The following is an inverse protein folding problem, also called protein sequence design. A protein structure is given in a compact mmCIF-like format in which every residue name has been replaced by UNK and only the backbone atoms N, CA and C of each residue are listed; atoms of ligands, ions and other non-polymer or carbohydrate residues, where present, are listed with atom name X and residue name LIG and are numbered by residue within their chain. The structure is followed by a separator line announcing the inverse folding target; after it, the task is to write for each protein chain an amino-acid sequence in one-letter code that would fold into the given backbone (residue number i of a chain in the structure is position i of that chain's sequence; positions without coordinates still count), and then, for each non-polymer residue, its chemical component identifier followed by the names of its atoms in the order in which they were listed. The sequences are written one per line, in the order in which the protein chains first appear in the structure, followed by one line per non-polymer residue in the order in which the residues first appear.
data_IF_088980131519
#
_entry.id   IF_088980131519
#
_cell.length_a   1.000
_cell.length_b   1.000
_cell.length_c   1.000
_cell.angle_alpha   90.00
_cell.angle_beta   90.00
_cell.angle_gamma   90.00
#
_symmetry.space_group_name_H-M   'P 1'
#
loop_
_entity.id
_entity.type
_entity.pdbx_description
1 polymer ?
#
# COMPACT_ATOMS: atom_id res chain seq x y z
N UNK A 1 -58.04 -56.57 8.62
CA UNK A 1 -57.58 -55.14 8.50
C UNK A 1 -57.02 -55.45 10.29
N UNK A 2 -56.07 -55.40 9.85
CA UNK A 2 -54.55 -54.30 10.02
C UNK A 2 -54.64 -52.77 10.57
N UNK A 3 -53.05 -53.05 10.59
CA UNK A 3 -52.59 -51.90 11.62
C UNK A 3 -52.88 -51.97 13.52
N UNK A 4 -51.31 -52.51 13.23
CA UNK A 4 -49.60 -52.12 13.11
C UNK A 4 -49.45 -51.34 14.68
N UNK A 5 -48.17 -51.64 15.14
CA UNK A 5 -47.39 -50.88 16.51
C UNK A 5 -46.44 -49.90 15.69
N UNK A 6 -47.28 -48.75 16.43
CA UNK A 6 -45.57 -47.86 16.05
C UNK A 6 -45.20 -47.35 17.47
N UNK A 7 -43.89 -48.27 17.10
CA UNK A 7 -42.26 -48.50 18.10
C UNK A 7 -41.80 -46.82 17.42
N UNK A 8 -42.00 -45.96 18.66
CA UNK A 8 -41.01 -44.45 18.23
C UNK A 8 -39.77 -45.20 18.29
N UNK A 9 -38.65 -45.36 17.11
CA UNK A 9 -36.94 -45.06 17.62
C UNK A 9 -36.78 -44.07 18.08
N UNK A 10 -36.46 -43.56 18.94
CA UNK A 10 -35.49 -42.48 19.33
C UNK A 10 -34.19 -42.31 19.06
N UNK A 11 -34.22 -41.84 17.55
CA UNK A 11 -32.59 -41.64 17.01
C UNK A 11 -31.64 -40.36 17.39
N UNK A 12 -31.20 -40.63 18.96
CA UNK A 12 -30.59 -39.97 19.48
C UNK A 12 -29.16 -39.60 18.11
N UNK A 13 -28.79 -38.82 17.75
CA UNK A 13 -27.93 -38.51 16.97
C UNK A 13 -27.01 -37.76 17.40
N UNK A 14 -26.21 -38.59 17.86
CA UNK A 14 -24.51 -37.82 18.30
C UNK A 14 -24.25 -37.41 17.23
N UNK A 15 -24.22 -36.09 17.00
CA UNK A 15 -23.36 -35.26 16.59
C UNK A 15 -21.74 -35.48 17.26
N UNK A 16 -20.53 -35.88 16.52
CA UNK A 16 -19.58 -35.84 16.87
C UNK A 16 -19.15 -33.69 16.77
N UNK A 17 -18.75 -33.54 17.61
CA UNK A 17 -17.88 -32.36 17.57
C UNK A 17 -16.53 -32.29 16.68
N UNK A 18 -16.74 -32.03 15.62
CA UNK A 18 -15.70 -31.36 14.76
C UNK A 18 -15.29 -30.48 15.27
N UNK A 19 -13.83 -30.72 16.22
CA UNK A 19 -12.94 -29.57 16.08
C UNK A 19 -12.41 -29.01 15.22
N UNK A 20 -12.91 -27.70 15.00
CA UNK A 20 -12.51 -26.64 13.53
C UNK A 20 -10.78 -26.45 13.95
N UNK A 21 -10.25 -27.06 13.50
CA UNK A 21 -8.96 -26.47 13.62
C UNK A 21 -8.98 -25.23 12.80
N UNK A 22 -8.79 -24.58 13.64
CA UNK A 22 -8.75 -22.86 13.39
C UNK A 22 -6.95 -23.12 12.98
N UNK A 23 -6.46 -23.56 12.01
CA UNK A 23 -5.44 -23.13 11.50
C UNK A 23 -5.33 -21.47 11.00
N UNK A 24 -4.95 -20.36 12.24
CA UNK A 24 -4.67 -19.26 11.39
C UNK A 24 -3.87 -19.58 10.24
N UNK A 25 -4.48 -18.69 8.73
CA UNK A 25 -4.13 -19.28 7.79
C UNK A 25 -2.73 -17.76 7.58
N UNK A 26 -1.29 -18.43 7.68
CA UNK A 26 -0.68 -17.40 7.87
C UNK A 26 -0.76 -16.64 6.45
N UNK A 27 -0.72 -15.30 6.39
CA UNK A 27 -0.36 -14.07 5.33
C UNK A 27 0.43 -14.60 4.61
N UNK A 28 0.39 -15.24 3.22
CA UNK A 28 1.51 -15.21 2.60
C UNK A 28 2.52 -13.71 1.99
N UNK A 29 3.60 -14.71 1.59
CA UNK A 29 4.67 -13.17 1.17
C UNK A 29 3.84 -12.63 -0.06
N UNK A 30 3.48 -13.69 -1.10
CA UNK A 30 2.88 -13.07 -2.46
C UNK A 30 1.24 -11.83 -1.95
N UNK A 31 0.78 -12.49 -0.87
CA UNK A 31 -0.43 -10.96 -0.53
C UNK A 31 -0.01 -10.14 0.30
N UNK A 32 1.15 -10.34 1.31
CA UNK A 32 2.02 -9.09 1.29
C UNK A 32 2.58 -8.13 0.08
N UNK A 33 2.57 -8.67 -0.34
CA UNK A 33 3.54 -7.85 -1.52
C UNK A 33 2.70 -6.80 -2.60
N UNK A 34 1.41 -7.74 -2.36
CA UNK A 34 -0.12 -7.27 -3.30
C UNK A 34 -0.52 -5.87 -2.40
N UNK A 35 -0.28 -5.92 -1.07
CA UNK A 35 -0.76 -4.90 -0.41
C UNK A 35 0.23 -3.36 -0.71
N UNK A 36 1.59 -3.72 -0.85
CA UNK A 36 2.66 -2.50 -1.61
C UNK A 36 1.92 -2.30 -2.53
N UNK A 37 2.02 -3.27 -3.87
CA UNK A 37 1.64 -2.72 -5.02
C UNK A 37 0.25 -1.58 -5.41
N UNK A 38 -0.64 -2.22 -4.07
CA UNK A 38 -1.84 -1.74 -4.76
C UNK A 38 -1.70 0.09 -4.54
N UNK A 39 -0.84 -0.01 -3.58
CA UNK A 39 -0.69 1.77 -3.29
C UNK A 39 0.71 2.01 -4.23
N UNK A 40 1.75 1.99 -4.70
CA UNK A 40 2.36 1.99 -5.51
C UNK A 40 1.69 2.56 -6.96
N UNK A 41 1.06 1.45 -7.17
CA UNK A 41 0.55 1.64 -8.66
C UNK A 41 -0.56 2.56 -8.86
N UNK A 42 -1.23 2.93 -7.66
CA UNK A 42 -2.23 3.78 -7.44
C UNK A 42 -1.39 5.67 -7.56
N UNK A 43 0.21 5.68 -7.04
CA UNK A 43 0.52 6.74 -7.54
C UNK A 43 1.11 6.66 -8.29
N UNK A 44 1.74 5.36 -8.97
CA UNK A 44 2.42 5.76 -10.35
C UNK A 44 0.98 6.28 -11.41
N UNK A 45 0.14 6.11 -11.32
CA UNK A 45 -1.09 6.47 -12.21
C UNK A 45 -1.54 7.80 -11.69
N UNK A 46 -1.49 8.51 -10.09
CA UNK A 46 -2.05 9.57 -10.01
C UNK A 46 -0.79 10.40 -10.67
N UNK A 47 0.49 9.76 -10.29
CA UNK A 47 1.53 11.05 -10.94
C UNK A 47 2.31 10.88 -12.55
N UNK A 48 1.80 10.00 -13.50
CA UNK A 48 1.27 10.07 -14.14
C UNK A 48 0.71 10.82 -15.26
N UNK A 49 -1.13 10.89 -14.82
CA UNK A 49 -2.10 11.61 -15.02
C UNK A 49 -1.59 13.35 -14.87
N UNK A 50 -1.09 13.43 -13.90
CA UNK A 50 -0.23 14.71 -13.08
C UNK A 50 0.79 15.29 -13.87
N UNK A 51 1.62 14.59 -14.41
CA UNK A 51 3.17 15.11 -14.64
C UNK A 51 3.21 16.60 -15.31
N UNK A 52 2.75 16.69 -16.46
CA UNK A 52 2.10 17.75 -16.84
C UNK A 52 1.55 19.31 -16.27
N UNK A 53 0.84 19.03 -15.13
CA UNK A 53 -0.26 19.87 -14.99
C UNK A 53 0.46 21.39 -14.34
N UNK A 54 -0.15 22.17 -14.84
CA UNK A 54 0.65 23.68 -14.17
C UNK A 54 -0.45 24.44 -13.49
N UNK A 55 -1.86 23.51 -12.99
CA UNK A 55 -2.57 23.97 -12.25
C UNK A 55 -1.59 23.58 -10.86
N UNK A 56 -1.35 24.57 -10.26
CA UNK A 56 -0.85 24.43 -8.58
C UNK A 56 -1.64 24.19 -8.03
N UNK A 57 -3.20 23.97 -8.07
CA UNK A 57 -4.09 23.49 -6.59
C UNK A 57 -3.76 21.88 -7.28
N UNK A 58 -3.83 21.48 -8.56
CA UNK A 58 -3.45 20.45 -8.66
C UNK A 58 -2.37 19.55 -8.73
N UNK A 59 -1.12 20.27 -8.25
CA UNK A 59 0.16 20.14 -7.63
C UNK A 59 0.00 19.73 -6.26
N UNK A 60 -0.68 20.69 -5.35
CA UNK A 60 -0.95 20.59 -4.34
C UNK A 60 -2.08 19.24 -3.63
N UNK A 61 -2.95 18.94 -4.56
CA UNK A 61 -3.47 17.71 -4.23
C UNK A 61 -2.89 16.37 -4.63
N UNK A 62 -1.63 16.24 -5.75
CA UNK A 62 -0.61 15.61 -5.96
C UNK A 62 0.21 14.92 -5.03
N UNK A 63 0.57 16.41 -3.77
CA UNK A 63 1.48 16.46 -2.78
C UNK A 63 0.26 15.53 -1.59
N UNK A 64 -0.64 16.12 -1.53
CA UNK A 64 -1.70 15.29 -0.52
C UNK A 64 -1.70 13.64 -0.65
N UNK A 65 -1.74 13.62 -2.42
CA UNK A 65 -2.42 12.05 -2.61
C UNK A 65 -0.72 11.39 -1.80
N UNK A 66 0.45 11.20 -2.59
CA UNK A 66 1.48 11.51 -1.70
C UNK A 66 1.71 10.85 -0.23
N UNK A 67 1.25 12.21 0.71
CA UNK A 67 1.19 11.86 2.15
C UNK A 67 0.56 11.22 2.44
N UNK A 68 -1.11 11.04 1.77
CA UNK A 68 -1.66 9.71 2.49
C UNK A 68 -1.28 8.18 1.66
N UNK A 69 -0.29 8.55 0.74
CA UNK A 69 0.63 7.18 0.21
C UNK A 69 1.10 6.57 1.45
N UNK A 70 1.96 8.07 2.06
CA UNK A 70 3.18 7.57 3.20
C UNK A 70 2.59 7.00 4.26
N UNK A 71 1.36 7.96 4.31
CA UNK A 71 0.11 7.40 5.73
C UNK A 71 -0.12 5.73 5.98
N UNK A 72 -0.52 5.58 4.87
CA UNK A 72 -1.20 4.02 4.07
C UNK A 72 -0.29 2.91 4.52
N UNK A 73 1.07 3.41 3.84
CA UNK A 73 2.56 2.67 4.05
C UNK A 73 2.55 2.41 5.11
N UNK A 74 3.28 3.45 6.36
CA UNK A 74 3.52 3.39 7.24
C UNK A 74 2.67 2.66 8.68
N UNK A 75 1.11 2.65 8.50
CA UNK A 75 0.08 1.89 9.06
C UNK A 75 -0.14 0.46 8.38
N UNK A 76 0.48 0.11 7.24
CA UNK A 76 0.64 -1.25 6.27
C UNK A 76 1.52 -2.25 7.84
N UNK A 77 0.49 -3.17 7.91
CA UNK A 77 1.38 -4.56 8.26
C UNK A 77 1.38 -5.39 7.54
N UNK A 78 2.66 -5.67 7.91
CA UNK A 78 3.45 -6.84 7.30
C UNK A 78 4.38 -7.82 8.25
N UNK A 79 4.44 -8.93 7.50
CA UNK A 79 4.87 -9.90 8.62
C UNK A 79 6.48 -10.32 8.38
N UNK A 80 6.42 -10.28 6.67
CA UNK A 80 7.64 -10.40 6.32
C UNK A 80 8.55 -8.89 6.52
N UNK A 81 9.86 -9.61 7.18
CA UNK A 81 10.43 -8.11 7.92
C UNK A 81 11.31 -7.22 6.45
N UNK A 82 11.53 -8.07 5.59
CA UNK A 82 12.62 -7.32 4.21
C UNK A 82 10.79 -6.13 3.69
N UNK A 83 9.82 -7.16 3.22
CA UNK A 83 8.52 -5.98 2.86
C UNK A 83 8.43 -4.90 3.62
N UNK A 84 8.74 -5.23 5.27
CA UNK A 84 8.56 -3.99 6.20
C UNK A 84 9.73 -2.96 6.00
N UNK A 85 10.79 -3.40 5.55
CA UNK A 85 11.70 -2.67 5.36
C UNK A 85 11.34 -1.64 3.89
N UNK A 86 10.90 -2.25 2.76
CA UNK A 86 10.51 -1.42 1.60
C UNK A 86 9.29 -1.21 1.71
N UNK A 87 8.47 -1.44 2.36
CA UNK A 87 7.23 -0.38 2.53
C UNK A 87 7.95 0.92 3.69
N UNK A 88 8.39 0.99 4.27
CA UNK A 88 8.91 1.67 5.41
C UNK A 88 9.96 3.19 4.62
N UNK A 89 10.71 2.43 3.68
CA UNK A 89 11.57 3.40 2.56
C UNK A 89 10.27 4.05 1.56
N UNK A 90 9.47 3.02 0.98
CA UNK A 90 8.48 3.61 0.17
C UNK A 90 7.55 4.89 1.05
N UNK A 91 7.42 4.75 2.40
CA UNK A 91 6.55 5.60 2.92
C UNK A 91 7.79 6.79 3.19
N UNK A 92 8.64 6.97 3.52
CA UNK A 92 9.65 7.79 3.66
C UNK A 92 9.76 8.60 2.27
N UNK A 93 9.66 8.22 1.34
CA UNK A 93 10.14 8.41 0.08
C UNK A 93 9.03 9.21 -0.71
N UNK A 94 7.46 8.77 -0.03
CA UNK A 94 6.25 9.23 -0.54
C UNK A 94 6.09 10.64 0.58
N UNK A 95 6.14 10.75 1.59
CA UNK A 95 6.67 11.96 2.59
C UNK A 95 7.03 12.57 1.85
N UNK A 96 8.42 12.53 1.59
CA UNK A 96 9.79 13.17 1.08
C UNK A 96 9.11 14.03 -0.31
N UNK A 97 8.52 12.87 -1.47
CA UNK A 97 7.89 13.82 -2.36
C UNK A 97 6.50 14.65 -1.79
N UNK A 98 5.81 14.47 -0.80
CA UNK A 98 5.07 15.33 -0.58
C UNK A 98 5.33 16.92 -0.05
N UNK A 99 6.26 16.51 0.37
CA UNK A 99 7.02 17.82 1.11
C UNK A 99 7.62 18.89 0.26
N UNK A 100 8.75 17.83 -0.67
CA UNK A 100 9.35 18.98 -1.92
C UNK A 100 8.50 19.41 -2.69
N UNK A 101 7.63 18.76 -3.00
CA UNK A 101 6.06 19.29 -4.04
C UNK A 101 5.64 20.72 -3.08
N UNK A 102 5.33 20.86 -1.69
CA UNK A 102 4.84 22.05 -0.96
C UNK A 102 5.74 23.00 -0.89
N UNK A 103 6.96 22.84 -0.80
CA UNK A 103 8.06 23.49 -1.03
C UNK A 103 8.42 24.36 -2.08
N UNK A 104 8.22 23.54 -3.21
CA UNK A 104 8.35 24.01 -4.18
C UNK A 104 7.01 25.34 -4.95
N UNK A 105 5.83 24.34 -4.33
CA UNK A 105 4.58 25.25 -4.55
C UNK A 105 5.02 26.80 -4.14
N UNK A 106 5.29 26.61 -2.27
CA UNK A 106 5.21 27.70 -1.71
C UNK A 106 6.99 29.24 -2.21
N UNK A 107 7.62 28.26 -3.20
CA UNK A 107 8.74 28.85 -3.57
C UNK A 107 8.20 29.38 -4.73
N UNK A 108 7.67 28.82 -5.30
CA UNK A 108 6.65 29.98 -6.84
C UNK A 108 6.08 31.33 -6.30
N UNK A 109 5.15 30.45 -5.31
CA UNK A 109 4.73 31.91 -4.47
C UNK A 109 5.41 32.87 -4.33
N UNK A 110 6.14 32.67 -3.26
CA UNK A 110 7.19 33.89 -2.68
C UNK A 110 8.21 33.98 -3.56
N UNK A 111 8.31 33.77 -5.42
CA UNK A 111 9.14 34.12 -5.96
C UNK A 111 11.04 33.57 -5.42
N UNK A 112 10.90 32.95 -5.01
CA UNK A 112 12.26 32.02 -4.25
C UNK A 112 12.50 30.95 -5.22
N UNK A 113 13.50 31.58 -6.18
CA UNK A 113 14.13 31.26 -7.63
C UNK A 113 15.15 30.17 -7.09
N UNK A 114 15.93 30.35 -6.01
CA UNK A 114 16.66 29.05 -5.39
C UNK A 114 16.14 27.70 -4.80
N UNK A 115 14.94 28.08 -4.07
CA UNK A 115 14.07 27.15 -3.33
C UNK A 115 13.72 26.52 -4.36
N UNK A 116 12.96 26.70 -5.07
CA UNK A 116 12.34 26.79 -6.65
C UNK A 116 12.93 25.54 -7.32
N UNK A 117 14.62 26.14 -7.71
CA UNK A 117 15.64 25.28 -8.07
C UNK A 117 15.95 23.93 -7.37
N UNK A 118 16.23 23.84 -5.80
CA UNK A 118 16.77 23.15 -4.92
C UNK A 118 15.23 21.94 -4.58
N UNK A 119 13.76 22.11 -4.78
CA UNK A 119 13.12 21.39 -5.17
C UNK A 119 12.82 20.17 -6.01
N UNK A 120 13.05 21.07 -7.21
CA UNK A 120 13.04 20.34 -8.67
C UNK A 120 14.63 18.97 -8.39
N UNK A 121 15.64 19.60 -8.10
CA UNK A 121 16.49 18.60 -7.74
C UNK A 121 16.51 17.70 -7.14
N UNK A 122 15.60 17.68 -5.85
CA UNK A 122 15.13 17.00 -4.95
C UNK A 122 14.26 15.88 -5.15
N UNK A 123 13.16 16.86 -5.90
CA UNK A 123 12.42 15.39 -6.44
C UNK A 123 12.94 14.78 -7.51
N UNK A 124 14.06 15.29 -8.10
CA UNK A 124 14.20 14.14 -9.07
C UNK A 124 15.16 13.17 -8.87
N UNK A 125 16.01 13.86 -7.54
CA UNK A 125 16.97 12.37 -6.17
C UNK A 125 15.71 11.56 -5.79
N UNK A 126 14.75 12.14 -4.89
CA UNK A 126 13.25 11.18 -4.54
C UNK A 126 12.99 10.27 -5.44
N UNK A 127 12.85 10.25 -6.81
CA UNK A 127 12.24 9.75 -8.11
C UNK A 127 13.64 8.81 -8.24
N UNK A 128 14.74 9.18 -8.28
CA UNK A 128 15.89 7.76 -8.56
C UNK A 128 15.95 6.89 -7.01
N UNK A 129 15.37 7.29 -5.86
CA UNK A 129 15.17 6.50 -4.63
C UNK A 129 14.14 5.51 -5.44
N UNK A 130 13.06 6.11 -5.49
CA UNK A 130 11.48 5.56 -5.39
C UNK A 130 12.02 3.93 -6.77
N UNK A 131 12.58 4.71 -7.78
CA UNK A 131 12.48 3.58 -8.82
C UNK A 131 13.77 2.54 -8.18
N UNK A 132 14.68 2.53 -7.24
CA UNK A 132 15.39 1.38 -6.92
C UNK A 132 15.15 0.57 -6.09
N UNK A 133 14.18 1.62 -5.17
CA UNK A 133 13.42 0.38 -3.77
C UNK A 133 12.00 0.07 -4.15
N UNK A 134 11.23 0.64 -5.91
CA UNK A 134 10.34 -0.47 -6.21
C UNK A 134 10.79 -1.39 -7.11
N UNK A 135 12.08 -1.19 -7.80
CA UNK A 135 12.78 -2.67 -8.19
C UNK A 135 13.27 -3.42 -7.46
N UNK A 136 13.84 -3.69 -6.02
CA UNK A 136 13.82 -4.28 -5.29
C UNK A 136 13.11 -5.18 -4.73
N UNK A 137 11.79 -4.14 -4.41
CA UNK A 137 10.49 -4.82 -3.93
C UNK A 137 9.90 -5.71 -4.96
N UNK A 138 9.55 -5.70 -6.32
CA UNK A 138 9.53 -6.01 -7.76
C UNK A 138 10.40 -7.76 -7.37
N UNK A 139 11.56 -7.65 -7.48
CA UNK A 139 12.31 -8.87 -7.13
C UNK A 139 11.89 -9.21 -6.41
N UNK A 140 12.22 -9.11 -5.53
CA UNK A 140 11.76 -9.72 -3.93
C UNK A 140 10.23 -10.75 -4.23
N UNK A 141 9.54 -9.90 -4.37
CA UNK A 141 8.18 -10.42 -4.44
C UNK A 141 7.80 -11.64 -5.75
N UNK A 142 8.64 -11.30 -6.34
CA UNK A 142 9.05 -12.55 -7.72
C UNK A 142 9.88 -13.61 -7.30
N UNK A 143 10.74 -13.58 -6.03
CA UNK A 143 11.46 -14.93 -6.06
C UNK A 143 10.27 -15.37 -5.01
N UNK A 144 10.36 -17.22 -5.25
CA UNK A 144 9.79 -17.64 -4.74
C UNK A 144 9.90 -18.01 -2.97
#
# INVERSE_FOLDING_TARGET
MNSQHKRYISFFCLIPAIAVLLGSCAETKTAQCQKIFLITKKMAEESAKNRETKDIKTVLEVADAFEQASEQLKKMELKDPKLTEYQQGLAEIYQGNAETTRSFVKALETKDIPTAKLAQDQVQQIGKKEQNIITQTNQYCQEN
#
